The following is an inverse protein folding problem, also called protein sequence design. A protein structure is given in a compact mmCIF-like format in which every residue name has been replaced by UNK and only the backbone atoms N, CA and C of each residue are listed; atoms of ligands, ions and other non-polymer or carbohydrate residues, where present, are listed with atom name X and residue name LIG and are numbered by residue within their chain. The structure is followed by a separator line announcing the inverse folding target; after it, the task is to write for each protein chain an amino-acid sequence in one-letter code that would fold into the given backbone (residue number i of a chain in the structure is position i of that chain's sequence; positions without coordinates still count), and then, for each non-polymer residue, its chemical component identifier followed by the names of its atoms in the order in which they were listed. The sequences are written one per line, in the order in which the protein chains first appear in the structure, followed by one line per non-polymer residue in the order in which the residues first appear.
data_IF_747882615792
#
_entry.id   IF_747882615792
#
_cell.length_a   1.000
_cell.length_b   1.000
_cell.length_c   1.000
_cell.angle_alpha   90.00
_cell.angle_beta   90.00
_cell.angle_gamma   90.00
#
_symmetry.space_group_name_H-M   'P 1'
#
loop_
_entity.id
_entity.type
_entity.pdbx_description
1 polymer ?
#
# COMPACT_ATOMS: atom_id res chain seq x y z
N UNK A 1 13.54 1.28 4.84
CA UNK A 1 12.37 0.43 5.79
C UNK A 1 10.97 0.69 4.94
N UNK A 2 10.05 -0.35 5.62
CA UNK A 2 9.08 -0.79 4.50
C UNK A 2 8.03 -0.55 5.39
N UNK A 3 6.95 0.21 4.42
CA UNK A 3 5.65 1.08 5.22
C UNK A 3 4.17 0.50 4.03
N UNK A 4 3.53 -0.35 4.96
CA UNK A 4 1.98 -0.26 4.14
C UNK A 4 0.88 0.13 4.96
N UNK A 5 -0.04 0.56 4.37
CA UNK A 5 -1.37 0.52 4.85
C UNK A 5 -2.02 -1.25 5.29
N UNK A 6 -2.25 -0.71 6.53
CA UNK A 6 -3.06 -1.72 7.46
C UNK A 6 -4.11 -2.74 6.96
N UNK A 7 -4.59 -2.46 5.80
CA UNK A 7 -5.63 -2.89 4.86
C UNK A 7 -5.12 -3.41 3.33
N UNK A 8 -3.77 -4.18 3.79
CA UNK A 8 -3.16 -4.56 2.68
C UNK A 8 -2.65 -6.11 3.26
N UNK A 9 -2.85 -7.39 2.17
CA UNK A 9 -2.63 -8.77 2.93
C UNK A 9 -1.09 -9.08 1.81
N UNK A 10 -0.25 -9.50 2.63
CA UNK A 10 0.69 -9.77 1.72
C UNK A 10 0.69 -11.58 1.40
N UNK A 11 0.95 -11.17 -0.06
CA UNK A 11 0.73 -13.09 -0.22
C UNK A 11 2.02 -13.08 -1.03
N UNK A 12 2.90 -13.01 -0.60
CA UNK A 12 4.45 -13.21 -1.01
C UNK A 12 5.71 -13.03 0.01
N UNK A 13 6.68 -13.52 -0.37
CA UNK A 13 7.67 -13.35 0.26
C UNK A 13 8.49 -12.14 0.40
N UNK A 14 8.79 -11.11 0.91
CA UNK A 14 8.99 -9.57 0.71
C UNK A 14 10.66 -9.53 0.63
N UNK A 15 11.00 -10.70 1.20
CA UNK A 15 12.89 -10.47 0.83
C UNK A 15 13.05 -10.19 -0.68
N UNK A 16 12.05 -10.99 -1.49
CA UNK A 16 12.29 -10.79 -3.13
C UNK A 16 12.35 -9.32 -3.54
N UNK A 17 11.85 -8.17 -2.63
CA UNK A 17 11.60 -6.84 -3.60
C UNK A 17 13.59 -6.63 -3.31
N UNK A 18 14.36 -6.80 -2.10
CA UNK A 18 15.48 -6.72 -1.55
C UNK A 18 16.66 -6.46 -3.13
N UNK A 19 15.71 -8.00 -4.49
CA UNK A 19 16.31 -7.99 -5.48
C UNK A 19 16.32 -6.71 -6.27
N UNK A 20 15.07 -6.14 -6.06
CA UNK A 20 14.85 -4.59 -7.13
C UNK A 20 15.23 -3.93 -6.68
N UNK A 21 15.22 -3.38 -5.07
CA UNK A 21 16.01 -1.83 -4.56
C UNK A 21 17.22 -2.46 -4.54
N UNK A 22 18.47 -3.14 -4.65
CA UNK A 22 19.64 -3.23 -4.99
C UNK A 22 20.24 -2.50 -5.89
N UNK A 23 19.41 -2.70 -7.28
CA UNK A 23 19.58 -2.09 -8.43
C UNK A 23 19.70 -0.58 -8.41
N UNK A 24 18.66 0.11 -7.92
CA UNK A 24 19.02 1.48 -8.00
C UNK A 24 19.22 2.33 -6.69
N UNK A 25 19.70 1.55 -5.16
CA UNK A 25 19.65 2.04 -4.13
C UNK A 25 20.51 3.53 -4.03
N UNK A 26 21.82 3.58 -5.30
CA UNK A 26 22.55 4.66 -4.69
C UNK A 26 21.89 5.87 -5.33
N UNK A 27 20.89 5.85 -6.25
CA UNK A 27 20.13 7.20 -6.64
C UNK A 27 18.77 7.58 -5.95
N UNK A 28 17.78 6.42 -5.67
CA UNK A 28 16.74 5.85 -4.75
C UNK A 28 16.46 6.55 -3.96
N UNK A 29 15.59 7.47 -3.50
CA UNK A 29 15.09 7.49 -2.16
C UNK A 29 13.80 6.73 -1.89
N UNK A 30 12.60 6.62 -2.37
CA UNK A 30 11.71 5.75 -2.59
C UNK A 30 11.11 4.85 -3.61
N UNK A 31 10.94 3.90 -3.01
CA UNK A 31 10.23 2.74 -4.25
C UNK A 31 8.68 3.03 -3.72
N UNK A 32 8.05 3.21 -4.90
CA UNK A 32 6.21 2.56 -4.78
C UNK A 32 5.88 1.94 -5.93
N UNK A 33 4.56 1.20 -5.90
CA UNK A 33 3.73 1.21 -6.52
C UNK A 33 3.25 2.45 -7.69
N UNK A 34 3.56 3.06 -8.58
CA UNK A 34 2.87 3.79 -9.83
C UNK A 34 1.52 3.61 -10.37
N UNK A 35 0.41 4.06 -9.12
CA UNK A 35 -0.89 3.54 -9.56
C UNK A 35 -1.22 4.90 -10.88
N UNK A 36 -1.70 4.52 -11.55
CA UNK A 36 -2.39 5.49 -12.99
C UNK A 36 -3.57 5.08 -13.00
N UNK A 37 -4.69 5.38 -12.03
CA UNK A 37 -6.15 5.17 -12.26
C UNK A 37 -7.07 6.06 -11.75
N UNK A 38 -8.49 6.29 -12.05
CA UNK A 38 -9.09 7.03 -11.67
C UNK A 38 -9.83 6.59 -10.60
N UNK A 39 -10.21 6.77 -9.37
CA UNK A 39 -11.43 5.80 -8.72
C UNK A 39 -12.64 5.69 -9.44
N UNK A 40 -13.25 4.40 -9.16
CA UNK A 40 -14.36 3.78 -9.24
C UNK A 40 -15.20 4.48 -8.63
N UNK A 41 -15.50 4.77 -7.51
CA UNK A 41 -16.70 5.13 -6.99
C UNK A 41 -16.30 6.72 -6.25
N UNK A 42 -17.36 7.32 -5.90
CA UNK A 42 -17.02 8.79 -5.42
C UNK A 42 -16.92 8.11 -3.67
N UNK A 43 -17.30 7.04 -3.15
CA UNK A 43 -17.63 7.01 -1.74
C UNK A 43 -16.52 5.59 -1.65
N UNK A 44 -16.39 5.55 -0.26
CA UNK A 44 -15.36 3.54 0.46
C UNK A 44 -16.37 3.51 1.54
N UNK A 45 -15.70 2.27 2.16
CA UNK A 45 -15.93 1.95 3.18
C UNK A 45 -16.56 3.50 4.22
N UNK A 46 -17.56 2.90 5.35
CA UNK A 46 -17.95 3.94 5.97
C UNK A 46 -18.56 5.29 5.52
N UNK A 47 -18.94 5.28 4.21
CA UNK A 47 -20.10 6.58 3.36
C UNK A 47 -18.12 7.49 3.30
N UNK A 48 -17.12 7.13 3.46
CA UNK A 48 -15.92 8.31 3.22
C UNK A 48 -15.60 8.99 1.71
N UNK A 49 -15.76 9.90 1.58
CA UNK A 49 -15.47 10.30 0.19
C UNK A 49 -14.12 10.05 -0.35
N UNK A 50 -13.61 9.61 -1.56
CA UNK A 50 -12.34 9.34 -2.32
C UNK A 50 -12.00 10.83 -3.14
N UNK A 51 -10.90 11.31 -2.69
CA UNK A 51 -10.94 12.36 -3.76
C UNK A 51 -9.66 11.63 -4.27
N UNK A 52 -10.24 12.42 -5.61
CA UNK A 52 -9.39 12.47 -6.86
C UNK A 52 -7.91 13.28 -6.61
N UNK A 53 -6.27 12.88 -6.22
CA UNK A 53 -5.67 13.34 -6.61
C UNK A 53 -4.04 12.59 -7.50
N UNK A 54 -3.26 13.45 -7.64
CA UNK A 54 -2.01 12.52 -8.56
C UNK A 54 -1.10 11.75 -7.28
N UNK A 55 -0.89 10.82 -7.95
CA UNK A 55 -0.10 9.94 -7.11
C UNK A 55 -1.06 9.13 -6.01
N UNK A 56 -2.12 8.97 -6.30
CA UNK A 56 -3.18 7.81 -5.46
C UNK A 56 -2.97 7.04 -5.13
N UNK A 57 -3.03 6.42 -4.15
CA UNK A 57 -2.28 5.24 -3.76
C UNK A 57 -0.93 4.91 -3.86
N UNK A 58 0.23 5.87 -4.63
CA UNK A 58 1.71 4.93 -4.04
C UNK A 58 2.12 5.23 -2.91
N UNK A 59 1.35 5.97 -1.90
CA UNK A 59 1.96 6.01 -0.40
C UNK A 59 1.11 5.15 0.48
N UNK A 60 0.29 3.92 -0.09
CA UNK A 60 0.14 3.14 0.88
C UNK A 60 0.95 1.83 1.03
N UNK A 61 2.05 1.42 -0.35
CA UNK A 61 2.80 0.57 -0.14
C UNK A 61 4.52 1.26 -0.82
N UNK A 62 5.17 1.53 0.60
CA UNK A 62 6.41 2.40 0.25
C UNK A 62 7.53 1.37 0.68
N UNK A 63 9.00 1.57 -0.06
CA UNK A 63 10.07 1.02 0.62
C UNK A 63 11.23 2.32 0.97
N UNK A 64 11.21 2.55 2.10
CA UNK A 64 12.52 3.90 1.67
C UNK A 64 13.74 3.68 2.12
N UNK A 65 14.54 4.48 1.61
CA UNK A 65 16.05 4.45 1.71
C UNK A 65 16.18 5.82 3.09
N UNK A 66 16.12 4.94 4.41
CA UNK A 66 16.13 6.06 5.31
C UNK A 66 17.14 6.76 5.39
N UNK A 67 18.60 6.62 4.49
CA UNK A 67 19.77 7.47 4.67
C UNK A 67 19.80 8.94 3.47
N UNK A 68 18.64 8.96 2.67
CA UNK A 68 18.34 9.31 1.54
C UNK A 68 16.79 10.02 1.78
N UNK A 69 15.52 9.51 2.74
CA UNK A 69 14.53 10.35 3.60
C UNK A 69 14.59 11.35 4.64
N UNK A 70 15.59 11.65 5.29
CA UNK A 70 16.20 12.46 6.45
C UNK A 70 15.07 13.68 6.80
N UNK A 71 14.78 14.41 5.38
CA UNK A 71 13.69 14.92 5.36
C UNK A 71 12.28 14.85 6.35
N UNK A 72 12.61 13.77 6.58
CA UNK A 72 10.71 12.99 7.41
C UNK A 72 11.12 13.36 8.54
N UNK A 73 11.50 14.20 9.54
CA UNK A 73 11.65 14.14 10.83
C UNK A 73 9.93 14.42 10.96
N UNK A 74 10.04 14.38 12.39
CA UNK A 74 8.79 14.08 13.11
C UNK A 74 8.15 15.35 13.29
N UNK A 75 9.07 16.77 13.39
CA UNK A 75 8.17 18.12 13.05
C UNK A 75 8.01 18.20 11.28
N UNK A 76 9.34 17.81 10.80
CA UNK A 76 8.63 18.38 9.17
C UNK A 76 7.10 17.74 9.27
N UNK A 77 6.89 16.30 9.31
CA UNK A 77 5.60 15.22 8.95
C UNK A 77 4.17 16.46 9.56
N UNK A 78 5.28 16.98 10.67
CA UNK A 78 3.57 17.24 11.40
C UNK A 78 3.30 18.73 11.16
N UNK A 79 4.20 19.04 10.85
CA UNK A 79 3.75 20.77 10.11
C UNK A 79 3.32 20.48 8.40
N UNK A 80 3.61 19.65 7.92
CA UNK A 80 3.41 19.16 6.25
C UNK A 80 1.79 18.94 6.32
N UNK A 81 1.60 20.14 4.70
CA UNK A 81 -0.19 19.33 4.37
C UNK A 81 0.08 18.26 4.00
N UNK A 82 -0.79 17.22 4.82
CA UNK A 82 -1.16 15.35 4.34
C UNK A 82 -1.09 15.41 2.35
N UNK A 83 -1.44 16.36 1.60
CA UNK A 83 -1.41 15.87 0.35
C UNK A 83 -0.05 16.17 -0.35
N UNK A 84 0.53 17.25 0.51
CA UNK A 84 1.92 17.13 0.01
C UNK A 84 2.27 15.78 0.02
N UNK A 85 2.55 15.73 1.44
CA UNK A 85 3.43 14.34 1.96
C UNK A 85 3.16 13.11 0.97
N UNK A 86 1.76 12.79 0.56
CA UNK A 86 0.82 11.62 -0.37
C UNK A 86 1.49 11.74 -1.46
N UNK A 87 1.25 12.85 -1.93
CA UNK A 87 2.12 13.23 -3.23
C UNK A 87 3.60 13.12 -3.72
N UNK A 88 4.40 13.16 -2.46
CA UNK A 88 6.00 13.19 -2.40
C UNK A 88 6.37 14.25 -2.77
N UNK A 89 5.98 15.32 -2.54
CA UNK A 89 6.37 16.65 -3.16
C UNK A 89 7.77 17.33 -2.46
N UNK A 90 7.79 16.56 -1.44
CA UNK A 90 9.61 16.52 -0.24
C UNK A 90 10.44 15.80 -0.89
N UNK A 91 10.03 15.30 -2.21
CA UNK A 91 11.40 14.62 -3.01
C UNK A 91 11.14 14.85 -4.63
N UNK A 92 12.52 14.81 -4.88
CA UNK A 92 12.58 14.73 -7.06
C UNK A 92 12.29 13.74 -7.65
N UNK A 93 10.85 13.90 -8.36
CA UNK A 93 10.53 12.38 -8.97
C UNK A 93 11.25 11.45 -9.31
N UNK A 94 12.82 11.71 -10.18
CA UNK A 94 13.75 11.39 -10.82
C UNK A 94 14.10 10.09 -9.03
N UNK A 95 13.91 10.58 -7.78
CA UNK A 95 14.23 9.88 -6.65
C UNK A 95 13.31 8.87 -6.32
N UNK A 96 12.40 8.58 -6.88
CA UNK A 96 11.32 7.75 -6.93
C UNK A 96 11.19 6.87 -7.85
N UNK A 97 10.81 5.77 -7.43
CA UNK A 97 11.45 4.32 -8.49
C UNK A 97 10.18 3.50 -8.43
N UNK A 98 9.80 3.00 -9.24
CA UNK A 98 8.21 1.64 -9.08
C UNK A 98 8.94 0.56 -9.00
N UNK A 99 8.20 0.23 -7.97
CA UNK A 99 8.09 -1.92 -8.25
C UNK A 99 7.08 -2.46 -8.51
N UNK A 100 7.17 -3.64 -9.05
CA UNK A 100 6.37 -4.41 -9.58
C UNK A 100 4.61 -4.09 -9.39
N UNK A 101 3.73 -3.67 -10.30
CA UNK A 101 2.01 -3.54 -9.90
C UNK A 101 1.34 -4.82 -8.80
N UNK A 102 1.47 -6.36 -9.24
CA UNK A 102 1.55 -7.28 -8.08
C UNK A 102 2.16 -6.89 -6.80
N UNK A 103 2.69 -5.98 -6.42
CA UNK A 103 3.09 -5.55 -4.90
C UNK A 103 2.23 -4.59 -3.95
N UNK A 104 1.25 -3.98 -4.88
CA UNK A 104 -0.08 -3.45 -4.37
C UNK A 104 -1.60 -3.24 -5.54
N UNK A 105 -1.69 -4.27 -5.34
CA UNK A 105 -2.93 -5.11 -6.40
C UNK A 105 -4.36 -4.24 -5.57
N UNK A 106 -5.12 -3.17 -5.90
CA UNK A 106 -6.23 -2.51 -5.82
C UNK A 106 -7.54 -3.08 -6.09
N UNK A 107 -7.94 -3.80 -4.98
CA UNK A 107 -9.43 -4.77 -4.79
C UNK A 107 -10.71 -3.52 -5.14
N UNK A 108 -11.30 -3.95 -6.60
CA UNK A 108 -12.26 -3.33 -6.93
C UNK A 108 -11.76 -2.28 -7.74
N UNK A 109 -10.56 -1.62 -8.07
CA UNK A 109 -10.30 -0.97 -8.84
C UNK A 109 -9.50 -0.93 -10.06
N UNK A 110 -8.95 -2.03 -9.98
CA UNK A 110 -8.40 -2.83 -11.41
C UNK A 110 -8.65 -4.42 -11.48
N UNK A 111 -8.52 -4.67 -12.72
CA UNK A 111 -8.00 -6.34 -12.52
C UNK A 111 -7.00 -6.63 -11.88
N UNK A 112 -7.22 -7.66 -11.03
CA UNK A 112 -6.17 -8.84 -10.25
C UNK A 112 -5.84 -9.46 -11.29
N UNK A 113 -4.48 -9.54 -11.38
CA UNK A 113 -3.58 -10.73 -12.58
C UNK A 113 -3.67 -11.99 -11.72
N UNK A 114 -3.29 -12.74 -12.62
CA UNK A 114 -2.99 -14.48 -11.75
C UNK A 114 -1.80 -14.27 -10.68
N UNK A 115 -0.68 -13.41 -10.87
CA UNK A 115 0.25 -13.33 -10.10
C UNK A 115 0.06 -12.51 -9.02
N UNK A 116 0.04 -12.42 -7.53
CA UNK A 116 -0.59 -11.39 -6.92
C UNK A 116 0.83 -11.65 -5.52
N UNK A 117 0.93 -10.05 -5.28
CA UNK A 117 2.46 -10.38 -3.84
C UNK A 117 1.69 -9.52 -2.88
N UNK A 118 0.89 -8.36 -3.29
CA UNK A 118 0.21 -7.93 -2.11
C UNK A 118 -1.12 -7.16 -2.40
N UNK A 119 -2.36 -7.58 -1.85
CA UNK A 119 -3.82 -7.49 -2.22
C UNK A 119 -4.42 -6.27 -1.42
N UNK A 120 -4.56 -5.32 -1.84
CA UNK A 120 -5.52 -4.09 -1.06
C UNK A 120 -6.54 -3.74 -0.78
N UNK A 121 -7.32 -3.58 -0.23
CA UNK A 121 -9.10 -3.77 0.10
C UNK A 121 -9.32 -2.08 0.36
N UNK A 122 -8.57 -1.13 -0.70
CA UNK A 122 -8.69 0.28 -0.82
C UNK A 122 -10.07 0.70 -0.26
N UNK A 123 -11.07 -0.03 -0.82
CA UNK A 123 -12.72 0.41 -0.95
C UNK A 123 -13.26 -0.12 0.42
N UNK A 124 -12.50 -0.95 0.95
CA UNK A 124 -12.92 -1.84 2.24
C UNK A 124 -12.62 -3.50 2.24
N UNK A 125 -12.49 -4.40 3.03
CA UNK A 125 -11.57 -5.09 2.91
C UNK A 125 -12.90 -6.35 3.93
N UNK A 126 -13.14 -7.29 3.51
CA UNK A 126 -13.88 -8.52 4.37
C UNK A 126 -14.18 -8.37 5.72
N UNK A 127 -13.71 -7.22 6.69
CA UNK A 127 -14.09 -7.07 8.02
C UNK A 127 -14.83 -5.91 7.75
N UNK A 128 -15.90 -5.43 7.26
CA UNK A 128 -17.11 -4.96 6.36
C UNK A 128 -18.03 -5.47 5.73
N UNK A 129 -19.20 -5.89 6.39
CA UNK A 129 -20.49 -6.91 6.45
C UNK A 129 -21.01 -6.60 4.48
N UNK A 130 -20.56 -4.41 4.02
CA UNK A 130 -20.64 -4.54 2.61
C UNK A 130 -19.92 -5.21 1.81
N UNK A 131 -18.46 -5.74 2.16
CA UNK A 131 -17.34 -6.16 1.37
C UNK A 131 -17.34 -7.46 1.85
N UNK A 132 -17.73 -7.96 2.55
CA UNK A 132 -17.71 -9.50 3.42
C UNK A 132 -17.29 -10.57 2.18
N UNK A 133 -17.78 -10.41 1.16
CA UNK A 133 -17.77 -11.03 -0.27
C UNK A 133 -16.79 -10.41 -1.20
N UNK A 134 -16.14 -9.07 -1.24
CA UNK A 134 -15.14 -8.64 -2.48
C UNK A 134 -14.11 -9.84 -2.92
N UNK A 135 -13.81 -9.43 -4.08
CA UNK A 135 -12.68 -9.77 -4.76
C UNK A 135 -11.76 -10.14 -3.66
N UNK A 136 -10.96 -11.29 -4.10
CA UNK A 136 -9.92 -12.36 -2.63
C UNK A 136 -9.98 -12.19 -1.44
N UNK A 137 -11.61 -12.07 -1.26
CA UNK A 137 -11.83 -12.07 0.18
C UNK A 137 -11.47 -13.21 1.06
N UNK A 138 -11.40 -14.63 0.24
CA UNK A 138 -11.17 -15.84 1.01
C UNK A 138 -9.61 -15.74 0.98
N UNK A 139 -8.78 -14.64 0.70
CA UNK A 139 -6.85 -14.83 0.85
C UNK A 139 -7.43 -13.74 2.21
N UNK A 140 -8.10 -12.77 2.15
CA UNK A 140 -8.23 -12.21 3.72
C UNK A 140 -8.75 -13.32 4.97
N UNK A 141 -9.31 -13.98 4.82
CA UNK A 141 -10.58 -14.92 5.89
C UNK A 141 -8.98 -15.80 6.15
N UNK A 142 -8.47 -16.70 5.27
CA UNK A 142 -7.88 -17.66 5.39
C UNK A 142 -6.39 -17.08 6.16
N UNK A 143 -5.97 -15.91 6.43
CA UNK A 143 -4.94 -15.21 7.12
C UNK A 143 -5.49 -14.47 8.29
N UNK A 144 -6.75 -14.11 8.37
CA UNK A 144 -7.59 -13.75 9.36
C UNK A 144 -7.83 -15.22 10.67
N UNK A 145 -8.02 -15.87 9.98
CA UNK A 145 -8.19 -17.19 10.43
C UNK A 145 -6.73 -17.95 10.93
N UNK A 146 -5.86 -17.71 10.71
CA UNK A 146 -4.61 -18.43 11.03
C UNK A 146 -3.74 -17.30 12.09
N UNK A 147 -4.46 -16.38 12.18
CA UNK A 147 -3.63 -15.35 13.14
C UNK A 147 -4.69 -15.42 14.32
N UNK A 148 -5.82 -15.40 14.38
CA UNK A 148 -6.98 -15.58 15.52
C UNK A 148 -6.38 -16.93 16.36
N UNK A 149 -6.02 -18.36 15.02
CA UNK A 149 -6.26 -19.64 15.72
C UNK A 149 -4.98 -19.44 16.99
N UNK A 150 -3.84 -19.17 16.96
CA UNK A 150 -2.80 -19.36 18.10
C UNK A 150 -3.47 -18.45 19.60
N UNK A 151 -4.19 -17.33 19.36
CA UNK A 151 -4.93 -17.19 20.29
C UNK A 151 -5.99 -17.60 21.39
N UNK A 152 -6.87 -18.73 20.05
CA UNK A 152 -7.62 -19.63 21.10
C UNK A 152 -6.88 -21.55 21.98
N UNK A 153 -5.32 -21.38 21.78
CA UNK A 153 -4.93 -21.91 22.58
C UNK A 153 -4.10 -21.35 23.35
N UNK A 154 -4.19 -20.31 24.37
CA UNK A 154 -3.87 -19.81 25.37
C UNK A 154 -4.25 -19.44 26.86
N UNK A 155 -5.47 -20.18 26.79
CA UNK A 155 -6.76 -20.32 27.77
C UNK A 155 -7.17 -21.66 27.65
#
# INVERSE_FOLDING_TARGET
SLYMDCDIIINADVLSLLKIIKKDKKSTSLWCVKHNYKPSNEKKFLNNDQYIYNKKNWSSFMIFNNKKCKKLTPDFVEKANGLYLHQFKWLKEKDIKEIPKQWNILVGEQKIPKKVCGIHYTLGGPYFKKYKNCEKANIWKKSFSKAIFPLKLKY
#
